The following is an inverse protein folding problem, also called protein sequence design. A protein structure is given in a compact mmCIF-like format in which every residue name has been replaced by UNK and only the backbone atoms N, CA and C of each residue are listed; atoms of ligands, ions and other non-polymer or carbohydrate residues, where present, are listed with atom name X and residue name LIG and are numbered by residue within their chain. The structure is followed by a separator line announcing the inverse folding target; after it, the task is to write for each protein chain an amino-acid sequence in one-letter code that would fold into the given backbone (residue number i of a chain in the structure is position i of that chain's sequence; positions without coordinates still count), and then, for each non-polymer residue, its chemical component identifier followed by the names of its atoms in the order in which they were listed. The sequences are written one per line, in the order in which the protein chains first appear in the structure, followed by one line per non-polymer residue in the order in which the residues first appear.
data_IF_622253716711
#
_entry.id   IF_622253716711
#
_cell.length_a   1.000
_cell.length_b   1.000
_cell.length_c   1.000
_cell.angle_alpha   90.00
_cell.angle_beta   90.00
_cell.angle_gamma   90.00
#
_symmetry.space_group_name_H-M   'P 1'
#
loop_
_entity.id
_entity.type
_entity.pdbx_description
1 polymer ?
#
# COMPACT_ATOMS: atom_id res chain seq x y z
N UNK A 1 -21.83 2.88 1.74
CA UNK A 1 -20.60 3.07 0.72
C UNK A 1 -19.65 3.75 1.60
N UNK A 2 -18.53 3.30 1.84
CA UNK A 2 -17.37 4.22 2.22
C UNK A 2 -16.51 5.49 1.32
N UNK A 3 -17.20 6.06 0.90
CA UNK A 3 -16.43 7.05 0.21
C UNK A 3 -14.78 7.66 -0.08
N UNK A 4 -14.76 7.68 1.36
CA UNK A 4 -13.43 7.52 1.45
C UNK A 4 -12.23 6.38 0.37
N UNK A 5 -12.59 5.27 -0.15
CA UNK A 5 -11.74 4.50 -0.68
C UNK A 5 -12.43 4.47 -2.43
N UNK A 6 -13.32 5.12 -2.80
CA UNK A 6 -14.55 5.07 -4.03
C UNK A 6 -13.26 5.65 -5.57
N UNK A 7 -12.20 5.89 -4.99
CA UNK A 7 -11.70 6.12 -6.38
C UNK A 7 -11.09 4.60 -7.12
N UNK A 8 -11.12 5.07 -8.42
CA UNK A 8 -11.17 3.66 -9.15
C UNK A 8 -9.77 3.31 -9.49
N UNK A 9 -8.86 3.81 -9.15
CA UNK A 9 -7.12 3.12 -9.14
C UNK A 9 -7.29 2.52 -7.83
N UNK A 10 -8.42 2.30 -6.75
CA UNK A 10 -8.08 1.00 -5.92
C UNK A 10 -8.54 -0.01 -6.34
N UNK A 11 -9.93 0.27 -7.13
CA UNK A 11 -10.53 -1.20 -7.56
C UNK A 11 -9.69 -2.66 -7.41
N UNK A 12 -8.98 -2.79 -8.31
CA UNK A 12 -7.84 -3.53 -8.16
C UNK A 12 -7.41 -4.31 -6.37
N UNK A 13 -7.21 -3.42 -5.96
CA UNK A 13 -6.39 -3.22 -4.61
C UNK A 13 -7.63 -4.11 -3.39
N UNK A 14 -8.61 -2.60 -3.88
CA UNK A 14 -9.90 -3.30 -2.89
C UNK A 14 -10.12 -5.21 -3.24
N UNK A 15 -10.54 -5.21 -4.65
CA UNK A 15 -10.49 -6.76 -4.78
C UNK A 15 -10.14 -7.64 -4.34
N UNK A 16 -8.78 -7.41 -4.33
CA UNK A 16 -7.67 -8.25 -3.72
C UNK A 16 -7.46 -8.73 -2.32
N UNK A 17 -7.65 -7.38 -1.57
CA UNK A 17 -7.42 -7.62 -0.33
C UNK A 17 -8.73 -7.55 1.11
N UNK A 18 -9.81 -7.53 -0.13
CA UNK A 18 -11.23 -7.86 0.27
C UNK A 18 -11.07 -9.37 1.57
N UNK A 19 -11.77 -9.13 2.73
CA UNK A 19 -12.10 -10.02 3.80
C UNK A 19 -13.78 -10.19 3.98
N UNK A 20 -14.40 -11.32 4.23
CA UNK A 20 -15.13 -11.15 4.84
C UNK A 20 -15.65 -10.79 5.95
N UNK A 21 -16.52 -10.07 6.85
CA UNK A 21 -16.71 -9.71 7.92
C UNK A 21 -15.53 -8.41 8.78
N UNK A 22 -14.40 -8.17 7.68
CA UNK A 22 -13.51 -7.12 8.18
C UNK A 22 -13.77 -5.64 7.53
N UNK A 23 -13.75 -4.60 8.14
CA UNK A 23 -14.31 -3.28 7.64
C UNK A 23 -13.30 -3.10 6.83
N UNK A 24 -13.74 -2.32 5.84
CA UNK A 24 -13.29 -2.24 4.65
C UNK A 24 -12.43 -1.08 5.12
N UNK A 25 -12.50 -0.20 5.49
CA UNK A 25 -11.46 0.66 6.48
C UNK A 25 -11.75 0.77 7.93
N UNK A 26 -10.80 1.29 8.38
CA UNK A 26 -10.68 0.98 9.88
C UNK A 26 -9.05 1.90 10.00
N UNK A 27 -8.99 2.78 11.12
CA UNK A 27 -8.37 4.00 11.58
C UNK A 27 -7.22 3.23 12.85
N UNK A 28 -6.06 3.71 13.27
CA UNK A 28 -5.08 3.14 13.77
C UNK A 28 -5.78 3.53 15.41
N UNK A 29 -6.09 4.27 15.64
CA UNK A 29 -7.08 4.98 17.01
C UNK A 29 -7.80 4.15 17.17
N UNK A 30 -9.18 3.28 16.22
CA UNK A 30 -10.24 3.01 15.94
C UNK A 30 -10.11 1.16 16.50
N UNK A 31 -8.63 0.47 16.55
CA UNK A 31 -8.18 -0.93 17.31
C UNK A 31 -6.97 -0.68 18.46
N UNK A 32 -7.29 -1.91 19.21
CA UNK A 32 -6.84 -2.14 20.24
C UNK A 32 -4.76 -1.81 20.42
N UNK A 33 -4.62 -2.55 19.02
CA UNK A 33 -2.88 -2.75 19.12
C UNK A 33 -2.77 -2.77 17.69
N UNK A 34 -2.83 -1.22 16.87
CA UNK A 34 -2.41 -1.15 15.08
C UNK A 34 -1.31 -1.50 15.22
N UNK A 35 -0.54 -1.95 15.71
CA UNK A 35 1.14 -2.31 15.14
C UNK A 35 1.10 -4.15 15.12
N UNK A 36 0.29 -4.82 16.19
CA UNK A 36 0.07 -5.88 16.16
C UNK A 36 -0.89 -6.48 15.84
N UNK A 37 -0.38 -7.88 14.78
CA UNK A 37 -1.81 -8.58 14.66
C UNK A 37 -2.87 -8.37 13.29
N UNK A 38 -2.03 -7.28 12.29
CA UNK A 38 -2.66 -6.96 11.23
C UNK A 38 -2.41 -7.37 10.34
N UNK A 39 -1.77 -9.16 10.10
CA UNK A 39 -1.32 -9.96 9.03
C UNK A 39 -0.26 -9.38 8.47
N UNK A 40 0.50 -8.49 8.90
CA UNK A 40 1.95 -7.81 8.59
C UNK A 40 2.65 -7.67 9.49
N UNK A 41 4.38 -8.11 9.27
CA UNK A 41 5.21 -7.82 10.33
C UNK A 41 5.33 -6.43 11.31
N UNK A 42 5.28 -6.31 12.51
CA UNK A 42 5.74 -4.96 12.77
C UNK A 42 6.84 -4.02 12.13
N UNK A 43 8.07 -4.83 11.55
CA UNK A 43 9.08 -3.60 10.40
C UNK A 43 8.04 -2.97 9.79
N UNK A 44 6.82 -3.93 8.89
CA UNK A 44 6.14 -3.31 7.79
C UNK A 44 5.52 -2.28 8.03
N UNK A 45 4.82 -2.58 9.56
CA UNK A 45 3.98 -1.40 9.78
C UNK A 45 4.64 -0.15 9.84
N UNK A 46 5.51 -0.19 10.67
CA UNK A 46 6.46 0.96 10.96
C UNK A 46 7.22 1.57 9.60
N UNK A 47 7.51 0.55 8.67
CA UNK A 47 8.13 1.06 7.47
C UNK A 47 6.90 1.95 6.61
N UNK A 48 5.48 1.15 6.41
CA UNK A 48 4.59 2.25 5.88
C UNK A 48 3.88 3.01 6.64
N UNK A 49 3.74 3.31 8.04
CA UNK A 49 3.25 4.22 8.72
C UNK A 49 4.19 4.92 9.08
N UNK A 50 5.17 4.52 9.86
CA UNK A 50 6.05 5.81 10.05
C UNK A 50 7.26 6.65 9.49
N UNK A 51 7.40 5.34 8.19
CA UNK A 51 8.90 6.08 7.58
C UNK A 51 8.01 6.70 5.81
N UNK A 52 6.86 5.80 5.40
CA UNK A 52 6.70 6.00 4.01
C UNK A 52 5.79 7.36 4.81
N UNK A 53 4.61 6.64 5.24
CA UNK A 53 3.51 7.84 5.83
C UNK A 53 4.04 9.21 5.92
N UNK A 54 5.00 9.41 6.77
CA UNK A 54 5.79 10.57 7.05
C UNK A 54 6.03 12.20 5.92
N UNK A 55 5.75 11.55 4.45
CA UNK A 55 5.74 12.90 3.71
C UNK A 55 4.02 12.98 3.50
N UNK A 56 3.25 12.42 3.87
CA UNK A 56 1.51 13.05 3.53
C UNK A 56 1.13 14.00 5.03
N UNK A 57 0.71 14.90 4.61
CA UNK A 57 0.53 16.59 5.29
C UNK A 57 -0.90 15.82 6.24
N UNK A 58 -1.44 15.34 5.95
CA UNK A 58 -2.78 15.04 7.11
C UNK A 58 -2.54 12.94 7.14
N UNK A 59 -2.61 12.86 8.32
CA UNK A 59 -2.49 11.26 8.84
C UNK A 59 -3.09 10.46 7.55
N UNK A 60 -1.82 9.62 7.05
CA UNK A 60 -2.72 9.00 5.94
C UNK A 60 -2.81 7.51 6.50
N UNK A 61 -2.47 7.25 7.37
CA UNK A 61 -2.43 5.91 8.36
C UNK A 61 -3.84 5.20 8.05
N UNK A 62 -3.92 4.07 8.09
CA UNK A 62 -5.21 3.14 8.22
C UNK A 62 -5.43 1.60 7.70
N UNK A 63 -5.85 1.35 8.15
CA UNK A 63 -5.98 -0.56 7.57
C UNK A 63 -7.13 -0.69 6.54
N UNK A 64 -7.19 -1.13 5.69
CA UNK A 64 -7.75 -1.43 4.65
C UNK A 64 -7.98 -3.20 4.83
N UNK A 65 -9.31 -3.43 4.96
CA UNK A 65 -9.71 -4.75 5.35
C UNK A 65 -8.55 -5.49 6.60
N UNK A 66 -8.39 -4.84 7.33
CA UNK A 66 -7.56 -5.33 8.24
C UNK A 66 -5.91 -5.03 7.93
N UNK A 67 -5.57 -5.33 7.25
CA UNK A 67 -4.20 -4.58 7.12
C UNK A 67 -3.84 -3.05 6.42
N UNK A 68 -2.47 -3.20 7.34
CA UNK A 68 -1.69 -1.97 7.07
C UNK A 68 -1.79 -1.40 6.05
N UNK A 69 -2.05 0.03 5.55
CA UNK A 69 -2.06 0.64 4.40
C UNK A 69 -1.70 2.02 4.64
N UNK A 70 -1.51 2.69 3.75
CA UNK A 70 -1.74 4.26 3.43
C UNK A 70 -2.17 4.42 2.28
N UNK A 71 -3.55 5.78 2.77
CA UNK A 71 -4.69 6.02 1.66
C UNK A 71 -3.94 8.08 2.11
N UNK A 72 -3.71 8.35 0.78
CA UNK A 72 -3.87 9.93 0.85
C UNK A 72 -5.14 10.49 0.89
N UNK A 73 -5.36 11.16 2.00
CA UNK A 73 -6.65 11.62 2.62
C UNK A 73 -7.25 12.78 1.57
N UNK A 74 -6.48 13.44 0.83
CA UNK A 74 -6.91 13.98 -0.12
C UNK A 74 -7.37 13.70 -1.46
N UNK A 75 -7.39 12.32 -2.04
CA UNK A 75 -7.89 11.74 -2.95
C UNK A 75 -8.58 10.41 -2.61
N UNK A 76 -8.24 9.57 -1.15
CA UNK A 76 -8.37 8.68 -1.54
C UNK A 76 -8.06 7.06 -1.47
N UNK A 77 -6.41 7.51 -2.31
CA UNK A 77 -5.96 6.72 -3.29
C UNK A 77 -4.95 5.80 -2.28
N UNK A 78 -5.20 4.75 -2.24
CA UNK A 78 -4.09 3.85 -1.60
C UNK A 78 -3.29 3.82 -2.23
N UNK A 79 -1.68 3.98 -1.53
CA UNK A 79 -0.34 4.39 -1.91
C UNK A 79 0.95 3.04 -1.71
N UNK A 80 0.30 2.28 -0.27
CA UNK A 80 1.03 1.38 0.46
C UNK A 80 -0.26 0.60 0.83
N UNK A 81 0.45 -0.72 1.21
CA UNK A 81 -0.48 -1.70 1.57
C UNK A 81 0.42 -3.07 2.07
N UNK A 82 0.38 -3.25 3.34
CA UNK A 82 0.68 -4.50 4.04
C UNK A 82 0.74 -5.82 3.04
N UNK A 83 1.67 -6.82 2.54
CA UNK A 83 1.03 -8.01 1.93
C UNK A 83 1.72 -9.09 2.37
N UNK A 84 1.47 -9.31 3.96
CA UNK A 84 2.23 -10.26 4.38
C UNK A 84 3.23 -10.03 4.97
N UNK A 85 4.41 -10.78 4.52
CA UNK A 85 5.81 -10.28 5.37
C UNK A 85 6.46 -9.15 4.27
N UNK A 86 5.94 -9.15 3.08
CA UNK A 86 6.03 -7.76 2.12
C UNK A 86 5.53 -6.51 2.01
N UNK A 87 6.00 -5.66 1.50
CA UNK A 87 4.74 -4.72 1.35
C UNK A 87 4.92 -4.34 -0.04
N UNK A 88 3.58 -3.58 -0.66
CA UNK A 88 3.96 -3.27 -2.16
C UNK A 88 3.36 -1.60 -1.77
N UNK A 89 4.09 -0.67 -2.69
CA UNK A 89 4.01 1.09 -2.90
C UNK A 89 3.72 1.18 -4.25
N UNK A 90 2.75 2.05 -4.55
CA UNK A 90 2.35 2.54 -5.93
C UNK A 90 3.40 3.58 -6.13
N UNK A 91 4.13 3.81 -7.26
CA UNK A 91 4.35 4.53 -7.60
C UNK A 91 4.23 5.34 -9.03
N UNK A 92 5.06 6.21 -9.78
CA UNK A 92 4.65 6.63 -11.21
C UNK A 92 4.72 5.49 -11.95
N UNK A 93 4.40 5.58 -12.95
CA UNK A 93 4.85 4.12 -13.86
C UNK A 93 5.83 4.69 -14.22
N UNK A 94 6.58 5.89 -15.08
CA UNK A 94 7.96 5.57 -14.96
C UNK A 94 9.00 5.55 -14.29
N UNK A 95 8.31 5.29 -13.19
CA UNK A 95 9.98 5.25 -12.11
C UNK A 95 9.78 4.26 -12.22
N UNK A 96 8.53 3.05 -12.47
CA UNK A 96 9.25 1.42 -12.17
C UNK A 96 10.38 1.32 -12.93
N UNK A 97 10.82 1.66 -13.93
CA UNK A 97 12.05 0.90 -14.38
C UNK A 97 13.37 1.04 -13.38
N UNK A 98 13.25 2.28 -12.67
CA UNK A 98 14.36 2.86 -12.31
C UNK A 98 13.90 2.28 -10.70
N UNK A 99 13.00 2.27 -10.32
CA UNK A 99 12.60 1.16 -9.11
C UNK A 99 13.49 -0.10 -9.03
N UNK A 100 12.89 -0.94 -10.10
CA UNK A 100 13.53 -1.93 -10.31
C UNK A 100 15.01 -1.83 -10.10
N UNK A 101 15.87 -1.60 -11.01
CA UNK A 101 17.01 -1.61 -10.90
C UNK A 101 17.39 -1.17 -9.31
N UNK A 102 17.15 -0.26 -8.44
CA UNK A 102 17.27 -0.33 -7.71
C UNK A 102 16.60 -1.35 -6.23
N UNK A 103 16.36 -2.59 -6.96
CA UNK A 103 16.25 -3.39 -5.95
C UNK A 103 14.47 -3.60 -5.66
N UNK A 104 13.49 -2.99 -6.04
CA UNK A 104 12.16 -3.61 -5.99
C UNK A 104 11.80 -4.32 -7.13
N UNK A 105 10.68 -5.10 -6.97
CA UNK A 105 10.13 -6.14 -7.61
C UNK A 105 8.93 -5.82 -8.03
N UNK A 106 8.58 -6.36 -9.22
CA UNK A 106 7.09 -6.26 -9.56
C UNK A 106 6.48 -7.88 -9.45
N UNK A 107 7.52 -8.65 -9.04
CA UNK A 107 7.46 -10.03 -8.64
C UNK A 107 7.96 -10.62 -7.37
N UNK A 108 6.95 -11.25 -6.71
CA UNK A 108 7.61 -12.19 -5.22
C UNK A 108 6.89 -13.80 -5.42
N UNK A 109 7.82 -14.72 -5.53
CA UNK A 109 7.69 -15.53 -5.41
C UNK A 109 7.77 -16.64 -3.80
N UNK A 110 6.74 -17.22 -3.86
CA UNK A 110 6.03 -17.58 -2.01
C UNK A 110 6.99 -18.81 -1.86
N UNK A 111 6.88 -19.38 -0.45
CA UNK A 111 7.33 -20.83 -0.12
C UNK A 111 6.30 -21.57 -0.39
N UNK A 112 5.32 -21.52 -1.20
CA UNK A 112 4.30 -22.34 -1.77
C UNK A 112 4.46 -22.68 -3.20
N UNK A 113 5.62 -21.88 -4.35
CA UNK A 113 6.25 -22.53 -5.27
C UNK A 113 5.51 -20.97 -6.29
N UNK A 114 4.29 -20.60 -5.82
CA UNK A 114 3.71 -19.77 -6.87
C UNK A 114 4.40 -18.22 -6.69
N UNK A 115 4.03 -17.27 -8.43
CA UNK A 115 4.80 -16.17 -8.33
C UNK A 115 3.89 -15.36 -8.44
N UNK A 116 3.91 -14.58 -8.16
CA UNK A 116 2.81 -13.59 -7.97
C UNK A 116 2.96 -12.08 -9.09
N UNK A 117 2.53 -11.56 -9.60
CA UNK A 117 3.22 -10.53 -10.25
C UNK A 117 2.27 -9.67 -9.74
N UNK A 118 2.67 -8.11 -8.78
CA UNK A 118 2.06 -7.34 -8.23
C UNK A 118 1.13 -6.17 -9.37
N UNK A 119 1.50 -6.25 -10.38
CA UNK A 119 0.73 -5.10 -11.61
C UNK A 119 -0.64 -6.30 -11.93
N UNK A 120 -0.32 -7.26 -12.29
CA UNK A 120 -1.30 -7.91 -12.67
C UNK A 120 -2.53 -8.02 -11.36
N UNK A 121 -2.09 -7.72 -10.16
CA UNK A 121 -2.98 -7.79 -9.12
C UNK A 121 -3.91 -6.48 -8.50
N UNK A 122 -2.78 -5.58 -8.74
CA UNK A 122 -2.82 -4.48 -8.31
C UNK A 122 -2.94 -2.76 -9.62
N UNK A 123 -2.46 -2.91 -10.39
CA UNK A 123 -2.45 -1.99 -11.51
C UNK A 123 -1.11 -1.93 -12.00
N UNK A 124 -0.93 -0.66 -12.92
CA UNK A 124 0.36 -0.32 -13.20
C UNK A 124 1.02 0.74 -11.78
N UNK A 125 2.04 0.79 -11.78
CA UNK A 125 2.85 1.56 -10.86
C UNK A 125 2.88 0.99 -9.50
N UNK A 126 2.43 -0.41 -9.47
CA UNK A 126 2.51 -1.08 -8.12
C UNK A 126 3.73 -2.02 -8.68
N UNK A 127 4.76 -2.34 -7.43
CA UNK A 127 6.15 -2.42 -6.76
C UNK A 127 5.71 -3.43 -5.89
N UNK A 128 6.71 -4.42 -5.40
CA UNK A 128 7.01 -4.83 -3.83
C UNK A 128 8.06 -3.97 -3.83
N UNK A 129 7.89 -3.72 -2.21
CA UNK A 129 8.54 -2.88 -1.65
C UNK A 129 9.89 -2.95 -1.88
N UNK A 130 11.36 -2.71 -1.56
CA UNK A 130 12.73 -2.36 -1.03
C UNK A 130 13.30 -1.76 -0.47
N UNK A 131 12.41 -0.92 0.50
CA UNK A 131 13.22 -0.66 1.66
C UNK A 131 14.14 0.88 1.11
N UNK A 132 13.49 1.23 -0.28
CA UNK A 132 14.57 2.48 -0.95
C UNK A 132 14.00 3.54 -0.77
N UNK A 133 15.15 4.90 0.19
CA UNK A 133 15.06 5.78 0.73
C UNK A 133 13.75 7.17 -0.37
N UNK A 134 13.44 6.39 -1.23
CA UNK A 134 12.78 6.98 -2.95
C UNK A 134 11.54 6.77 -2.50
N UNK A 135 10.92 5.52 -2.37
CA UNK A 135 9.57 5.22 -1.78
C UNK A 135 8.34 6.29 -1.02
N UNK A 136 9.14 6.70 -0.36
CA UNK A 136 8.21 7.63 0.31
C UNK A 136 7.65 8.82 -0.83
N UNK A 137 8.48 9.79 -1.59
CA UNK A 137 8.46 10.70 -2.26
C UNK A 137 8.04 9.96 -3.68
N UNK A 138 7.85 8.88 -4.33
CA UNK A 138 7.32 8.03 -5.13
C UNK A 138 5.84 8.19 -4.66
N UNK A 139 5.29 7.10 -3.90
CA UNK A 139 3.98 7.33 -3.14
C UNK A 139 3.10 8.54 -3.40
N UNK A 140 4.05 9.92 -2.69
CA UNK A 140 3.42 11.10 -2.75
C UNK A 140 2.66 11.72 -3.93
N UNK A 141 4.01 11.41 -4.94
CA UNK A 141 3.88 11.69 -6.61
C UNK A 141 2.54 10.97 -7.27
N UNK A 142 3.17 9.69 -6.79
CA UNK A 142 2.15 8.82 -7.44
C UNK A 142 -0.03 9.08 -6.77
N UNK A 143 0.01 9.41 -5.79
CA UNK A 143 -1.40 10.06 -5.57
C UNK A 143 -1.68 11.44 -5.82
N UNK A 144 -0.33 12.26 -6.37
CA UNK A 144 -0.98 13.57 -6.86
C UNK A 144 -1.09 13.31 -8.26
N UNK A 145 -0.51 12.09 -9.27
CA UNK A 145 -0.85 11.91 -10.47
C UNK A 145 -1.84 11.49 -10.98
N UNK A 146 -2.44 10.55 -9.89
CA UNK A 146 -4.12 9.49 -9.84
C UNK A 146 -5.05 10.67 -9.24
N UNK A 147 -5.03 11.13 -8.36
CA UNK A 147 -5.64 12.50 -7.99
C UNK A 147 -6.29 13.48 -8.60
N UNK A 148 -4.76 14.45 -9.51
CA UNK A 148 -5.07 15.42 -10.34
C UNK A 148 -6.03 14.97 -11.63
#
# INVERSE_FOLDING_TARGET
MNAYLEHEANAKVLAVLSKPDVPVVAFPFSVKDPYMGQDCHPDIVERIWDQIGKVFVTDARCLVYGRTALVDPATGIIVAVGYGTPYCVRIPVAEVPEAIKLGASISAKWPSGETTNIQDKFGEGWVFGAWLNQEAAWCQQASNEVGG
#
